data_IF_831322978422
#
_entry.id   IF_831322978422
#
_cell.length_a   1.000
_cell.length_b   1.000
_cell.length_c   1.000
_cell.angle_alpha   90.00
_cell.angle_beta   90.00
_cell.angle_gamma   90.00
#
_symmetry.space_group_name_H-M   'P 1'
#
loop_
_entity.id
_entity.type
_entity.pdbx_description
1 polymer ?
#
# COMPACT_ATOMS: atom_id res chain seq x y z
N UNK A 1 16.35 11.60 -6.73
CA UNK A 1 15.25 10.26 -6.24
C UNK A 1 14.18 10.52 -6.97
N UNK A 2 13.60 9.16 -7.63
CA UNK A 2 12.35 9.38 -8.18
C UNK A 2 11.05 9.06 -7.08
N UNK A 3 9.54 9.94 -7.85
CA UNK A 3 9.11 9.52 -7.24
C UNK A 3 8.57 7.74 -6.78
N UNK A 4 7.78 7.66 -5.59
CA UNK A 4 7.70 6.97 -5.33
C UNK A 4 6.22 6.11 -5.50
N UNK A 5 5.91 4.80 -5.86
CA UNK A 5 4.71 4.00 -6.25
C UNK A 5 4.35 3.79 -4.43
N UNK A 6 2.97 4.48 -4.11
CA UNK A 6 2.52 3.92 -2.75
C UNK A 6 1.45 3.16 -3.30
N UNK A 7 1.26 1.56 -2.79
CA UNK A 7 -0.02 0.73 -2.73
C UNK A 7 -0.97 1.46 -1.81
N UNK A 8 -2.01 1.79 -1.62
CA UNK A 8 -3.28 1.69 -0.98
C UNK A 8 -4.17 1.15 -1.16
N UNK A 9 -5.38 0.66 -0.27
CA UNK A 9 -6.56 0.08 -0.26
C UNK A 9 -6.77 -0.85 0.85
N UNK A 10 -7.67 -1.84 0.91
CA UNK A 10 -8.10 -2.36 2.27
C UNK A 10 -7.05 -3.62 2.84
N UNK A 11 -6.80 -3.83 4.05
CA UNK A 11 -6.30 -5.15 4.36
C UNK A 11 -7.13 -6.30 3.86
N UNK A 12 -6.30 -7.40 3.31
CA UNK A 12 -7.18 -8.70 2.61
C UNK A 12 -7.61 -8.67 1.07
N UNK A 13 -7.25 -7.29 0.49
CA UNK A 13 -7.91 -7.32 -0.64
C UNK A 13 -6.80 -7.45 -1.53
N UNK A 14 -5.99 -8.18 -1.14
CA UNK A 14 -4.70 -8.53 -2.15
C UNK A 14 -3.37 -7.51 -2.81
N UNK A 15 -3.27 -6.54 -1.36
CA UNK A 15 -2.20 -5.50 -1.65
C UNK A 15 -0.51 -5.86 -1.41
N UNK A 16 -0.72 -7.01 -1.06
CA UNK A 16 0.63 -8.09 -0.50
C UNK A 16 0.94 -8.30 -1.57
N UNK A 17 0.12 -9.42 -2.86
CA UNK A 17 0.36 -9.97 -3.79
C UNK A 17 0.79 -8.94 -5.19
N UNK A 18 0.07 -7.51 -4.86
CA UNK A 18 1.07 -6.43 -6.05
C UNK A 18 1.88 -5.87 -5.27
N UNK A 19 2.37 -5.70 -4.42
CA UNK A 19 3.58 -4.87 -3.44
C UNK A 19 4.75 -6.23 -4.34
N UNK A 20 4.65 -7.73 -4.23
CA UNK A 20 5.20 -8.63 -4.54
C UNK A 20 5.75 -8.73 -5.65
N UNK A 21 4.57 -8.99 -7.03
CA UNK A 21 4.93 -8.33 -8.35
C UNK A 21 5.54 -7.65 -8.36
N UNK A 22 5.07 -6.19 -7.89
CA UNK A 22 5.94 -5.18 -8.58
C UNK A 22 7.75 -4.95 -7.97
N UNK A 23 7.51 -5.68 -6.70
CA UNK A 23 9.11 -6.20 -6.26
C UNK A 23 9.69 -6.35 -7.11
N UNK A 24 9.54 -7.93 -7.62
CA UNK A 24 9.68 -8.69 -8.93
C UNK A 24 10.04 -8.16 -9.90
N UNK A 25 9.08 -7.07 -10.24
CA UNK A 25 9.70 -6.16 -11.52
C UNK A 25 10.27 -5.11 -11.64
N UNK A 26 11.19 -5.26 -10.34
CA UNK A 26 12.07 -4.16 -9.96
C UNK A 26 11.83 -2.72 -9.84
N UNK A 27 10.85 -2.95 -8.64
CA UNK A 27 10.38 -1.60 -7.78
C UNK A 27 10.33 -2.04 -6.75
N UNK A 28 11.59 -1.29 -5.63
CA UNK A 28 12.33 -1.47 -4.37
C UNK A 28 10.87 -1.44 -3.86
N UNK A 29 10.46 -2.21 -2.86
CA UNK A 29 9.79 -1.86 -2.02
C UNK A 29 10.31 -1.76 -0.39
N UNK A 30 11.79 -2.00 -0.10
CA UNK A 30 12.12 -1.63 1.08
C UNK A 30 12.96 -3.07 1.45
N UNK A 31 14.15 -2.47 2.64
CA UNK A 31 15.28 -3.55 2.98
C UNK A 31 13.79 -4.04 3.76
N UNK A 32 13.47 -3.77 4.73
CA UNK A 32 13.30 -4.40 5.92
C UNK A 32 11.55 -4.08 6.03
N UNK A 33 10.62 -5.74 5.57
CA UNK A 33 9.36 -5.31 5.75
C UNK A 33 8.70 -6.76 6.44
N UNK A 34 7.32 -6.27 6.84
CA UNK A 34 6.58 -7.69 7.61
C UNK A 34 6.37 -8.79 6.89
N UNK A 35 5.26 -9.88 6.96
CA UNK A 35 4.78 -11.00 6.29
C UNK A 35 4.20 -10.71 5.05
N UNK A 36 3.29 -9.45 5.44
CA UNK A 36 2.28 -8.64 4.33
C UNK A 36 3.05 -7.97 3.57
N UNK A 37 4.45 -7.46 3.44
CA UNK A 37 5.21 -6.65 2.19
C UNK A 37 4.97 -5.09 2.98
N UNK A 38 4.97 -4.84 4.24
CA UNK A 38 4.81 -3.45 4.73
C UNK A 38 6.13 -3.16 5.06
N UNK A 39 6.63 -2.50 4.69
CA UNK A 39 7.92 -1.50 5.18
C UNK A 39 7.67 -1.17 6.22
N UNK A 40 8.62 -1.57 6.98
CA UNK A 40 8.71 -1.40 8.86
C UNK A 40 8.50 -0.17 9.60
N UNK A 41 9.25 1.04 8.77
CA UNK A 41 9.53 2.51 9.10
C UNK A 41 7.86 3.08 8.60
N UNK A 42 7.57 2.52 7.38
CA UNK A 42 5.78 3.33 7.07
C UNK A 42 5.26 2.64 7.77
N UNK A 43 5.24 1.27 8.22
CA UNK A 43 3.76 0.82 9.03
C UNK A 43 4.15 1.56 10.67
N UNK A 44 5.16 1.75 10.93
CA UNK A 44 5.11 2.81 12.28
C UNK A 44 4.60 3.91 12.05
N UNK A 45 5.05 4.69 11.15
CA UNK A 45 4.80 5.96 11.22
C UNK A 45 2.98 6.29 10.48
N UNK A 46 2.89 5.31 9.83
CA UNK A 46 1.20 5.50 9.80
C UNK A 46 0.70 4.81 10.79
N UNK A 47 0.91 4.21 11.63
CA UNK A 47 0.59 3.76 13.43
C UNK A 47 0.50 5.15 14.32
N UNK A 48 1.77 5.26 14.09
CA UNK A 48 1.76 7.12 15.32
C UNK A 48 1.23 7.94 14.55
N UNK A 49 0.74 7.78 13.61
CA UNK A 49 0.16 9.22 13.22
C UNK A 49 -1.69 9.06 12.89
N UNK A 50 -2.09 7.61 13.09
CA UNK A 50 -3.34 7.48 13.13
C UNK A 50 -3.42 7.46 14.52
N UNK A 51 -3.10 6.70 15.74
CA UNK A 51 -2.93 6.78 16.71
C UNK A 51 -2.81 8.48 17.80
N UNK A 52 -2.49 9.38 17.24
CA UNK A 52 -2.44 10.49 17.31
C UNK A 52 -3.46 11.86 17.37
N UNK A 53 -4.36 10.83 16.20
CA UNK A 53 -5.12 11.11 16.01
C UNK A 53 -6.58 10.65 16.63
N UNK A 54 -6.20 9.61 17.50
CA UNK A 54 -7.25 8.68 18.07
C UNK A 54 -8.03 7.90 17.39
N UNK A 55 -7.23 7.61 16.04
CA UNK A 55 -7.55 6.21 15.19
C UNK A 55 -6.52 5.24 14.80
N UNK A 56 -7.15 3.86 14.66
CA UNK A 56 -6.95 2.75 13.81
C UNK A 56 -7.24 2.30 12.62
N UNK A 57 -6.65 1.32 12.07
CA UNK A 57 -6.95 0.16 10.95
C UNK A 57 -8.17 -0.26 11.12
N UNK A 58 -8.95 0.04 12.12
CA UNK A 58 -10.00 -0.75 12.80
C UNK A 58 -11.25 -0.09 12.73
N UNK A 59 -10.54 1.75 13.32
CA UNK A 59 -11.56 3.12 13.55
C UNK A 59 -11.06 3.50 12.59
N UNK A 60 -10.55 3.74 11.72
CA UNK A 60 -9.70 4.75 10.27
C UNK A 60 -11.06 6.02 10.27
N UNK A 61 -10.31 6.86 10.62
CA UNK A 61 -9.75 8.31 10.31
C UNK A 61 -8.80 9.09 9.44
N UNK A 62 -9.21 9.96 8.76
CA UNK A 62 -7.90 10.79 7.96
C UNK A 62 -7.27 11.83 8.87
N UNK A 63 -6.25 11.56 9.27
CA UNK A 63 -5.14 12.36 10.63
C UNK A 63 -5.52 13.69 10.00
N UNK A 64 -5.39 14.72 10.81
CA UNK A 64 -5.32 16.06 10.51
C UNK A 64 -3.38 16.57 10.79
N UNK A 65 -3.52 17.47 9.93
CA UNK A 65 -2.29 17.82 9.82
C UNK A 65 -1.29 18.19 10.78
N UNK A 66 -1.74 17.86 11.77
CA UNK A 66 -1.08 18.54 13.20
C UNK A 66 -0.82 17.06 13.49
N UNK A 67 -1.13 15.91 13.48
CA UNK A 67 -1.18 14.86 13.47
C UNK A 67 0.01 14.09 12.99
N UNK A 68 0.55 14.88 11.45
CA UNK A 68 1.40 14.42 10.96
C UNK A 68 2.72 13.78 11.28
N UNK A 69 3.96 13.07 10.82
CA UNK A 69 4.90 12.85 11.20
C UNK A 69 5.97 14.04 10.46
N UNK A 70 6.95 15.13 10.41
CA UNK A 70 7.76 15.89 9.60
C UNK A 70 9.20 15.18 9.28
N UNK A 71 9.13 14.11 9.19
CA UNK A 71 10.48 13.17 8.43
C UNK A 71 10.90 13.72 7.03
N UNK A 72 11.71 14.19 6.84
CA UNK A 72 12.61 14.69 5.98
C UNK A 72 12.65 13.21 4.49
N UNK A 73 11.95 13.66 3.34
CA UNK A 73 12.16 12.61 2.14
C UNK A 73 13.02 12.13 2.33
N UNK A 74 14.17 12.77 1.96
CA UNK A 74 15.61 12.34 2.15
C UNK A 74 15.99 11.22 3.28
N UNK A 75 15.94 11.12 4.76
CA UNK A 75 15.97 10.60 5.74
C UNK A 75 15.33 9.30 5.25
N UNK A 76 13.56 9.08 5.05
CA UNK A 76 12.90 8.33 4.87
C UNK A 76 13.69 7.07 3.56
N UNK A 77 13.41 8.09 2.64
CA UNK A 77 14.55 7.37 1.54
C UNK A 77 15.83 6.03 1.75
N UNK A 78 16.66 7.36 2.66
CA UNK A 78 17.91 6.22 3.01
C UNK A 78 17.46 5.67 4.22
N UNK A 79 16.51 5.55 4.71
CA UNK A 79 15.96 4.79 5.77
C UNK A 79 15.42 3.33 4.90
N UNK A 80 14.97 3.40 3.73
CA UNK A 80 13.96 2.54 3.10
C UNK A 80 15.22 1.86 2.67
N UNK A 81 16.23 2.36 2.31
CA UNK A 81 17.28 1.41 0.88
C UNK A 81 18.61 1.11 2.18
N UNK A 82 18.11 1.75 3.66
CA UNK A 82 19.43 1.00 4.38
C UNK A 82 20.88 1.72 3.68
N UNK A 83 20.77 3.29 3.44
CA UNK A 83 22.00 3.78 2.81
C UNK A 83 22.44 4.42 4.09
N UNK A 84 23.64 3.22 3.94
CA UNK A 84 24.95 4.13 5.26
C UNK A 84 25.84 4.73 4.83
N UNK A 85 26.08 5.78 4.89
CA UNK A 85 27.39 6.59 4.27
C UNK A 85 27.30 7.29 2.70
N UNK A 86 28.41 8.26 2.30
CA UNK A 86 28.16 8.84 1.50
C UNK A 86 28.50 8.30 -0.09
N UNK A 87 29.46 7.22 0.08
CA UNK A 87 29.67 6.51 -1.52
C UNK A 87 28.16 6.17 -1.56
N UNK A 88 27.46 5.52 -0.97
CA UNK A 88 26.35 4.57 -1.04
C UNK A 88 25.23 5.85 -1.72
N UNK A 89 24.80 7.13 -0.74
CA UNK A 89 24.03 8.30 -1.60
C UNK A 89 24.38 9.01 -2.64
N UNK A 90 25.83 8.75 -3.08
CA UNK A 90 26.19 8.93 -4.14
C UNK A 90 25.59 7.65 -5.57
N UNK A 91 25.76 6.54 -5.59
CA UNK A 91 25.70 6.03 -5.94
C UNK A 91 24.03 5.70 -6.43
N UNK A 92 23.01 5.84 -5.47
CA UNK A 92 21.64 5.67 -5.30
C UNK A 92 21.34 7.20 -6.11
N UNK A 93 22.06 7.89 -6.03
CA UNK A 93 21.63 9.54 -6.41
C UNK A 93 21.62 9.63 -8.42
N UNK A 94 22.91 8.65 -8.46
CA UNK A 94 23.36 8.18 -10.00
C UNK A 94 21.71 6.91 -10.33
N UNK A 95 21.63 6.00 -9.56
CA UNK A 95 20.66 4.94 -10.21
C UNK A 95 19.36 5.10 -10.16
N UNK A 96 19.21 6.06 -9.58
CA UNK A 96 17.61 6.74 -8.96
C UNK A 96 16.50 5.25 -9.48
N UNK A 97 17.06 4.50 -8.37
CA UNK A 97 16.35 3.01 -8.35
C UNK A 97 14.38 3.46 -8.52
N UNK A 98 13.74 2.75 -9.19
CA UNK A 98 11.84 2.77 -9.50
C UNK A 98 11.88 1.95 -7.44
N UNK A 99 10.79 2.92 -6.67
CA UNK A 99 11.05 2.20 -5.43
C UNK A 99 9.54 2.76 -4.93
N UNK A 100 9.32 2.33 -3.75
CA UNK A 100 7.34 2.16 -3.52
C UNK A 100 7.49 1.61 -1.89
N UNK A 101 6.37 1.68 -1.89
CA UNK A 101 5.67 0.83 -0.16
C UNK A 101 4.23 0.59 -0.34
N UNK A 102 3.91 -0.41 0.00
CA UNK A 102 2.85 -0.58 0.32
C UNK A 102 2.24 -0.98 1.87
N UNK A 103 0.92 -0.51 2.00
CA UNK A 103 0.39 0.00 3.52
C UNK A 103 -0.63 -0.01 3.46
N UNK A 104 -1.77 -0.48 3.27
CA UNK A 104 -3.52 -0.76 3.47
C UNK A 104 -3.72 0.67 4.52
N UNK A 105 -2.82 1.15 5.58
CA UNK A 105 -3.47 2.13 6.31
C UNK A 105 -3.41 3.32 5.74
N UNK A 106 -2.11 3.43 4.67
CA UNK A 106 -1.65 4.11 3.42
C UNK A 106 -3.01 5.19 2.81
N UNK A 107 -3.82 4.53 2.84
CA UNK A 107 -5.46 5.15 2.61
C UNK A 107 -5.74 6.17 3.21
N UNK A 108 -5.98 6.22 4.32
CA UNK A 108 -6.20 7.58 5.63
C UNK A 108 -4.90 8.66 5.87
N UNK A 109 -3.50 7.71 5.66
CA UNK A 109 -2.53 8.71 5.44
C UNK A 109 -1.98 9.67 4.43
N UNK A 110 -2.28 9.09 3.50
CA UNK A 110 -2.22 9.44 2.10
C UNK A 110 -1.48 10.92 1.66
N UNK A 111 -2.61 11.66 2.74
CA UNK A 111 -2.66 13.08 2.82
C UNK A 111 -0.98 13.32 3.31
N UNK A 112 -0.53 12.68 4.39
CA UNK A 112 0.98 13.37 5.07
C UNK A 112 1.71 12.42 3.85
N UNK A 113 1.49 11.37 3.20
CA UNK A 113 2.21 11.10 2.07
C UNK A 113 2.86 11.89 0.70
N UNK A 114 1.39 12.82 0.40
CA UNK A 114 1.45 13.49 -0.59
C UNK A 114 2.08 14.63 -0.33
N UNK A 115 2.11 15.43 1.17
CA UNK A 115 2.76 16.84 1.18
C UNK A 115 4.48 16.16 1.18
N UNK A 116 5.04 15.43 1.90
CA UNK A 116 6.63 14.65 1.49
C UNK A 116 6.74 14.53 -0.11
N UNK A 117 6.05 14.22 -0.72
CA UNK A 117 6.23 13.22 -2.09
C UNK A 117 5.21 14.11 -3.30
N UNK A 118 4.97 14.99 -3.79
CA UNK A 118 3.68 15.63 -4.28
C UNK A 118 3.87 15.02 -5.66
N UNK A 119 4.54 14.37 -6.40
CA UNK A 119 4.87 13.41 -7.34
C UNK A 119 4.07 11.93 -7.59
N UNK A 120 4.39 11.75 -5.94
CA UNK A 120 3.62 10.34 -6.04
C UNK A 120 2.92 9.44 -7.10
N UNK A 121 2.80 8.26 -7.24
CA UNK A 121 1.34 7.27 -8.28
C UNK A 121 1.38 6.68 -7.23
N UNK A 122 0.11 6.48 -7.06
CA UNK A 122 -1.46 5.30 -6.02
C UNK A 122 -1.61 4.31 -6.95
N UNK A 123 -1.47 3.22 -6.45
CA UNK A 123 -2.09 2.02 -6.73
C UNK A 123 -2.96 1.96 -5.63
N UNK A 124 -4.54 2.03 -5.91
CA UNK A 124 -5.65 1.39 -5.06
C UNK A 124 -5.94 0.07 -5.62
N UNK A 125 -5.75 -1.09 -4.12
CA UNK A 125 -6.50 -2.09 -5.05
C UNK A 125 -7.30 -2.89 -3.96
N UNK A 126 -8.24 -3.00 -5.10
CA UNK A 126 -9.50 -3.07 -4.55
C UNK A 126 -10.20 -4.45 -4.16
N UNK A 127 -11.40 -5.03 -3.86
CA UNK A 127 -11.84 -6.34 -3.80
C UNK A 127 -13.02 -6.28 -3.43
N UNK A 128 -14.19 -6.96 -3.87
CA UNK A 128 -15.33 -7.42 -3.34
C UNK A 128 -15.45 -7.41 -1.72
N UNK A 129 -16.53 -6.68 -1.50
CA UNK A 129 -17.15 -6.47 0.26
C UNK A 129 -17.57 -8.00 0.54
N UNK A 130 -17.97 -8.80 -0.06
CA UNK A 130 -18.50 -10.20 0.84
C UNK A 130 -17.14 -10.95 1.01
N UNK A 131 -16.26 -11.27 0.16
CA UNK A 131 -14.85 -11.83 0.15
C UNK A 131 -13.72 -10.83 0.49
N UNK A 132 -13.81 -9.82 0.85
CA UNK A 132 -12.88 -8.97 2.39
C UNK A 132 -13.86 -8.99 3.50
N UNK A 133 -14.85 -9.29 3.66
CA UNK A 133 -15.76 -9.38 4.96
C UNK A 133 -15.43 -10.80 5.58
N UNK A 134 -15.35 -11.70 4.66
CA UNK A 134 -15.16 -13.32 5.53
C UNK A 134 -13.13 -12.92 5.46
N UNK A 135 -13.02 -12.28 4.35
CA UNK A 135 -11.48 -12.91 4.96
C UNK A 135 -11.03 -12.25 6.45
N UNK A 136 -11.91 -11.21 6.39
CA UNK A 136 -11.25 -10.54 7.86
C UNK A 136 -11.37 -10.86 9.16
N UNK A 137 -12.88 -11.89 9.01
CA UNK A 137 -12.91 -12.74 10.01
C UNK A 137 -12.21 -13.97 10.13
N UNK A 138 -12.02 -14.52 8.64
CA UNK A 138 -11.08 -15.46 8.86
C UNK A 138 -9.71 -15.20 9.84
N UNK A 139 -9.04 -14.10 9.18
CA UNK A 139 -8.03 -13.51 10.20
C UNK A 139 -8.13 -13.85 11.45
N UNK A 140 -9.09 -13.49 11.87
CA UNK A 140 -9.21 -13.41 13.27
C UNK A 140 -8.95 -14.65 14.33
N UNK A 141 -8.82 -15.84 13.71
CA UNK A 141 -8.70 -17.00 14.11
C UNK A 141 -7.18 -17.22 13.75
N UNK A 142 -6.38 -16.79 13.31
CA UNK A 142 -4.93 -17.13 12.56
C UNK A 142 -4.00 -16.76 13.89
N UNK A 143 -2.77 -17.57 14.08
CA UNK A 143 -2.24 -17.03 15.24
C UNK A 143 -0.91 -16.35 14.42
N UNK A 144 -1.20 -15.23 15.53
CA UNK A 144 -0.01 -14.33 15.70
C UNK A 144 -0.78 -13.26 14.83
N UNK A 145 -1.87 -13.06 14.10
CA UNK A 145 -2.38 -11.83 13.97
C UNK A 145 -3.41 -11.47 14.73
N UNK A 146 -3.80 -10.08 14.47
CA UNK A 146 -4.22 -9.29 16.23
C UNK A 146 -5.13 -9.87 16.19
N UNK A 147 -6.03 -10.12 17.17
CA UNK A 147 -7.13 -10.85 17.41
C UNK A 147 -8.17 -9.51 17.91
N UNK A 148 -9.56 -9.17 17.38
CA UNK A 148 -10.46 -7.98 17.61
C UNK A 148 -11.74 -8.97 17.55
N UNK A 149 -12.56 -9.12 18.65
CA UNK A 149 -13.89 -9.75 18.44
C UNK A 149 -14.58 -8.88 17.69
N UNK A 150 -14.68 -7.50 17.28
CA UNK A 150 -15.51 -6.37 16.07
C UNK A 150 -15.37 -7.50 14.96
N UNK A 151 -14.17 -8.08 14.29
CA UNK A 151 -14.05 -8.56 12.78
C UNK A 151 -14.94 -10.13 12.60
N UNK A 152 -15.19 -10.51 13.82
CA UNK A 152 -16.36 -11.59 13.85
C UNK A 152 -17.95 -11.05 13.50
N UNK A 153 -17.92 -9.82 13.81
CA UNK A 153 -19.33 -9.07 13.05
C UNK A 153 -19.13 -8.79 11.10
N UNK A 154 -19.73 -9.43 10.37
CA UNK A 154 -19.68 -9.10 9.49
C UNK A 154 -20.22 -7.80 8.98
N UNK A 155 -20.88 -6.92 9.48
CA UNK A 155 -21.69 -5.78 9.50
C UNK A 155 -20.44 -4.72 9.47
N UNK A 156 -19.97 -5.13 10.79
CA UNK A 156 -18.54 -3.90 11.05
C UNK A 156 -18.02 -4.46 9.84
N UNK A 157 -17.27 -5.64 9.07
CA UNK A 157 -16.86 -5.39 8.51
C UNK A 157 -16.73 -5.49 7.09
N UNK A 158 -18.17 -5.32 6.65
CA UNK A 158 -18.74 -4.29 5.86
C UNK A 158 -18.87 -3.09 5.67
N UNK A 159 -18.97 -2.36 6.66
CA UNK A 159 -18.70 -0.72 7.04
C UNK A 159 -17.36 -0.45 6.99
N UNK A 160 -16.36 -1.42 7.43
CA UNK A 160 -14.59 -0.70 7.54
C UNK A 160 -14.51 -0.83 6.36
N UNK A 161 -14.49 -2.14 4.97
CA UNK A 161 -14.47 -2.05 3.54
C UNK A 161 -14.82 -1.08 3.43
N UNK A 162 -16.51 -0.31 3.58
CA UNK A 162 -16.77 0.65 2.80
C UNK A 162 -16.16 2.14 2.88
N UNK A 163 -15.88 2.34 4.19
CA UNK A 163 -14.61 3.32 4.73
C UNK A 163 -13.41 3.36 3.74
N UNK A 164 -12.88 2.10 3.86
CA UNK A 164 -11.73 2.08 3.11
C UNK A 164 -11.89 2.51 1.24
N UNK A 165 -12.92 1.71 0.75
CA UNK A 165 -12.92 2.43 -0.71
C UNK A 165 -13.35 3.55 -0.91
N UNK A 166 -14.10 4.01 -0.01
CA UNK A 166 -14.43 5.54 -0.21
C UNK A 166 -13.28 6.54 0.07
N UNK A 167 -13.09 6.27 0.66
CA UNK A 167 -11.82 6.68 1.24
C UNK A 167 -10.61 6.62 0.31
N UNK A 168 -10.03 5.40 -0.59
CA UNK A 168 -9.32 5.44 -1.54
C UNK A 168 -10.05 6.02 -2.80
N UNK A 169 -10.90 5.89 -2.91
CA UNK A 169 -11.73 6.55 -4.07
C UNK A 169 -11.74 7.98 -4.09
N UNK A 170 -11.56 8.88 -2.92
CA UNK A 170 -11.62 10.08 -2.75
C UNK A 170 -10.35 10.58 -3.31
N UNK A 171 -9.02 9.92 -3.44
CA UNK A 171 -8.51 10.71 -4.21
C UNK A 171 -8.32 10.43 -5.56
N UNK A 172 -9.24 10.02 -6.53
CA UNK A 172 -9.33 9.88 -8.03
C UNK A 172 -9.21 11.22 -8.65
N UNK A 173 -10.18 12.10 -8.42
CA UNK A 173 -10.03 13.72 -9.29
C UNK A 173 -8.66 13.98 -8.60
N UNK A 174 -8.09 13.92 -7.82
CA UNK A 174 -6.91 14.93 -6.94
C UNK A 174 -5.32 14.58 -7.60
N UNK A 175 -5.71 13.15 -8.05
CA UNK A 175 -4.55 12.67 -8.35
C UNK A 175 -4.26 12.82 -10.07
N UNK A 176 -5.67 12.16 -10.55
CA UNK A 176 -5.73 11.92 -12.31
C UNK A 176 -5.08 10.97 -12.74
N UNK A 177 -3.81 11.40 -13.52
CA UNK A 177 -2.96 10.28 -13.94
C UNK A 177 -2.09 9.40 -12.60
N UNK A 178 -2.17 10.05 -11.86
CA UNK A 178 -1.38 9.53 -10.93
C UNK A 178 -1.53 8.49 -10.04
N UNK A 179 -3.00 8.43 -10.55
CA UNK A 179 -3.85 7.40 -9.75
C UNK A 179 -4.72 6.02 -10.51
N UNK A 180 -4.31 5.03 -10.16
CA UNK A 180 -4.53 3.42 -11.12
C UNK A 180 -5.46 2.88 -9.82
N UNK A 181 -6.77 2.27 -9.87
CA UNK A 181 -7.52 1.66 -9.47
C UNK A 181 -7.29 -0.28 -10.17
N UNK A 182 -7.25 -0.70 -9.14
CA UNK A 182 -7.17 -2.26 -9.95
C UNK A 182 -8.28 -3.77 -8.68
N UNK A 183 -8.95 -4.41 -9.35
CA UNK A 183 -9.92 -5.14 -8.65
C UNK A 183 -9.02 -6.28 -8.34
N UNK A 184 -8.97 -6.91 -6.83
CA UNK A 184 -8.52 -8.15 -6.97
C UNK A 184 -8.91 -9.58 -7.82
N UNK A 185 -10.22 -9.57 -8.59
CA UNK A 185 -10.63 -10.09 -9.48
C UNK A 185 -9.87 -10.28 -10.90
N UNK A 186 -9.87 -8.79 -10.99
CA UNK A 186 -9.21 -8.07 -12.56
C UNK A 186 -7.42 -9.30 -12.66
N UNK A 187 -6.81 -9.05 -11.39
CA UNK A 187 -5.75 -9.98 -11.13
C UNK A 187 -5.84 -11.11 -10.67
N UNK A 188 -6.72 -11.78 -10.46
CA UNK A 188 -6.86 -13.44 -9.72
C UNK A 188 -7.53 -13.92 -11.16
N UNK A 189 -8.18 -13.41 -12.20
CA UNK A 189 -8.58 -14.16 -13.34
C UNK A 189 -7.02 -13.89 -14.99
N UNK A 190 -6.17 -12.80 -14.24
CA UNK A 190 -5.17 -12.72 -15.30
C UNK A 190 -5.99 -11.58 -16.59
N UNK A 191 -7.00 -10.77 -15.93
CA UNK A 191 -7.60 -9.91 -17.30
C UNK A 191 -5.83 -9.26 -17.62
N UNK A 192 -6.28 -9.52 -18.88
CA UNK A 192 -5.27 -8.85 -20.09
C UNK A 192 -5.04 -7.18 -20.54
N UNK A 193 -6.32 -6.46 -19.98
CA UNK A 193 -6.73 -5.37 -20.57
C UNK A 193 -6.18 -4.80 -18.71
N UNK A 194 -6.96 -5.05 -17.76
CA UNK A 194 -6.16 -4.65 -16.27
C UNK A 194 -5.11 -4.54 -16.39
N UNK A 195 -4.00 -5.50 -16.55
CA UNK A 195 -2.80 -5.93 -16.15
C UNK A 195 -2.02 -4.86 -17.09
N UNK A 196 -2.66 -5.03 -18.51
CA UNK A 196 -1.40 -4.31 -19.34
C UNK A 196 -1.68 -2.78 -18.86
N UNK A 197 -2.55 -1.85 -18.70
CA UNK A 197 -2.92 -0.79 -18.15
C UNK A 197 -2.28 -0.64 -16.56
N UNK A 198 -1.96 -1.06 -16.10
CA UNK A 198 -1.14 -1.62 -15.02
C UNK A 198 0.24 -1.54 -15.31
N UNK A 199 0.62 -2.16 -16.44
CA UNK A 199 2.00 -2.05 -16.63
C UNK A 199 2.46 -0.47 -17.41
N UNK A 200 1.01 -0.16 -18.40
CA UNK A 200 2.00 0.65 -18.35
C UNK A 200 1.66 2.07 -17.39
N UNK A 201 0.91 2.16 -16.51
CA UNK A 201 0.99 2.98 -14.99
C UNK A 201 2.55 2.79 -14.20
N UNK A 202 2.86 1.82 -14.25
CA UNK A 202 4.24 1.46 -13.60
C UNK A 202 5.52 1.49 -14.48
N UNK A 203 5.05 1.44 -15.72
CA UNK A 203 6.06 0.99 -16.63
C UNK A 203 7.35 -0.14 -16.97
N UNK A 204 6.59 -1.14 -15.90
CA UNK A 204 7.06 -2.57 -15.83
C UNK A 204 6.18 -3.50 -16.61
N UNK A 205 7.24 -4.63 -16.45
CA UNK A 205 6.18 -5.63 -17.28
C UNK A 205 5.54 -6.64 -16.14
N UNK A 206 4.22 -7.09 -15.76
CA UNK A 206 3.79 -7.36 -14.74
C UNK A 206 3.33 -8.79 -15.68
N UNK A 207 2.68 -9.14 -16.43
CA UNK A 207 1.62 -10.07 -16.74
C UNK A 207 2.22 -11.56 -16.44
N UNK A 208 3.70 -11.72 -16.37
CA UNK A 208 4.13 -13.00 -16.48
C UNK A 208 4.64 -12.93 -15.12
N UNK A 209 4.55 -12.30 -14.41
CA UNK A 209 4.83 -12.37 -13.04
C UNK A 209 3.36 -12.34 -11.98
N UNK A 210 2.47 -11.51 -12.12
CA UNK A 210 1.17 -11.98 -11.65
C UNK A 210 0.43 -13.40 -12.18
N UNK A 211 0.78 -14.41 -13.49
CA UNK A 211 0.83 -15.66 -14.01
C UNK A 211 0.89 -16.41 -12.96
N UNK A 212 2.57 -15.90 -13.06
CA UNK A 212 3.54 -16.83 -11.77
C UNK A 212 2.58 -17.18 -10.30
N UNK A 213 2.69 -15.23 -9.60
CA UNK A 213 2.44 -15.95 -8.23
C UNK A 213 0.89 -15.95 -8.05
N UNK A 214 -0.08 -15.16 -8.66
CA UNK A 214 -1.57 -15.93 -8.78
C UNK A 214 -1.71 -17.34 -8.45
N UNK A 215 -1.15 -18.39 -8.76
CA UNK A 215 -1.13 -19.59 -8.91
C UNK A 215 -0.06 -20.45 -7.49
N UNK A 216 0.24 -19.24 -6.64
CA UNK A 216 1.14 -19.51 -5.77
C UNK A 216 0.69 -19.19 -4.90
N UNK A 217 -0.22 -18.21 -4.28
CA UNK A 217 -1.02 -17.48 -3.64
C UNK A 217 -2.18 -17.97 -2.50
#
# INVERSE_FOLDING_TARGET
MKSPIIIIGMHRSGTSLVAKVLEKAGIFMGVIKDHNYEAMHFLSLNQQTLWAASASWLEPKVPEKLFWKTIPAKALYNEHFKINGKLQQLSYALKSPAWGWKDPRNTFTLNMWLSLFPNVKVIHVTRDCEEVAKSLSKRNTVKGEVNDPRLNDMNFNRELWKKYIDQGRSYKNLLGDRYFEIDYHEISTLNKTAITQLEKFTGKQLSQLFAHYVKTS
#
